data_IF_049041386612
#
_entry.id   IF_049041386612
#
_cell.length_a   1.000
_cell.length_b   1.000
_cell.length_c   1.000
_cell.angle_alpha   90.00
_cell.angle_beta   90.00
_cell.angle_gamma   90.00
#
_symmetry.space_group_name_H-M   'P 1'
#
loop_
_entity.id
_entity.type
_entity.pdbx_description
1 polymer ?
#
# COMPACT_ATOMS: atom_id res chain seq x y z
N UNK A 1 13.92 -3.64 15.60
CA UNK A 1 14.74 -2.88 15.05
C UNK A 1 14.95 -1.61 13.98
N UNK A 2 15.06 -0.71 14.72
CA UNK A 2 15.56 0.70 13.59
C UNK A 2 15.85 -0.02 11.97
N UNK A 3 15.50 0.67 11.19
CA UNK A 3 16.52 0.61 9.70
C UNK A 3 17.84 0.93 9.81
N UNK A 4 18.42 1.63 10.48
CA UNK A 4 19.71 1.75 10.85
C UNK A 4 20.22 0.49 11.49
N UNK A 5 19.74 -0.01 12.49
CA UNK A 5 20.47 -0.89 12.70
C UNK A 5 20.37 -2.43 12.02
N UNK A 6 19.53 -2.47 11.14
CA UNK A 6 19.23 -3.53 10.55
C UNK A 6 20.41 -3.93 9.21
N UNK A 7 20.11 -2.04 8.60
CA UNK A 7 21.55 -2.00 8.31
C UNK A 7 22.72 -2.43 8.71
N UNK A 8 23.14 -2.25 9.65
CA UNK A 8 24.40 -2.29 10.48
C UNK A 8 25.15 -3.61 11.01
N UNK A 9 23.71 -3.79 11.34
CA UNK A 9 24.47 -5.65 11.85
C UNK A 9 23.32 -6.84 11.34
N UNK A 10 22.70 -6.77 10.16
CA UNK A 10 21.87 -7.73 9.10
C UNK A 10 22.46 -7.98 7.54
N UNK A 11 22.20 -6.55 7.64
CA UNK A 11 23.10 -5.92 5.98
C UNK A 11 24.86 -6.06 5.83
N UNK A 12 25.15 -6.96 5.59
CA UNK A 12 26.52 -7.38 4.98
C UNK A 12 26.61 -6.53 3.71
N UNK A 13 26.24 -5.24 3.18
CA UNK A 13 25.91 -4.46 1.98
C UNK A 13 27.38 -4.36 1.38
N UNK A 14 28.77 -4.26 2.02
CA UNK A 14 30.08 -4.05 1.47
C UNK A 14 30.70 -5.27 1.20
N UNK A 15 30.77 -6.46 1.63
CA UNK A 15 31.35 -7.75 1.21
C UNK A 15 30.71 -8.21 -0.07
N UNK A 16 29.64 -7.98 -0.73
CA UNK A 16 29.44 -8.56 -2.19
C UNK A 16 28.88 -7.73 -3.34
N UNK A 17 28.82 -6.47 -2.55
CA UNK A 17 28.61 -5.29 -3.82
C UNK A 17 26.97 -6.07 -4.90
N UNK A 18 26.20 -6.53 -3.80
CA UNK A 18 25.32 -7.58 -4.63
C UNK A 18 23.53 -6.34 -4.95
N UNK A 19 23.44 -5.44 -4.58
CA UNK A 19 22.19 -4.52 -4.81
C UNK A 19 21.33 -5.05 -5.93
N UNK A 20 21.83 -5.07 -6.96
CA UNK A 20 21.38 -5.34 -8.69
C UNK A 20 20.71 -6.94 -8.28
N UNK A 21 21.78 -7.36 -8.11
CA UNK A 21 21.21 -9.08 -8.06
C UNK A 21 19.98 -9.70 -6.92
N UNK A 22 20.18 -8.70 -5.68
CA UNK A 22 19.05 -8.80 -4.68
C UNK A 22 17.67 -8.40 -5.13
N UNK A 23 18.07 -7.21 -5.57
CA UNK A 23 16.63 -6.65 -6.37
C UNK A 23 16.18 -7.61 -7.58
N UNK A 24 16.81 -8.00 -8.35
CA UNK A 24 16.26 -8.54 -9.51
C UNK A 24 15.59 -10.15 -9.03
N UNK A 25 16.38 -10.80 -7.84
CA UNK A 25 15.85 -11.82 -7.20
C UNK A 25 14.85 -11.55 -6.34
N UNK A 26 14.51 -10.30 -5.87
CA UNK A 26 12.86 -10.20 -5.10
C UNK A 26 12.14 -9.47 -6.21
N UNK A 27 12.58 -9.51 -7.06
CA UNK A 27 11.13 -8.71 -8.23
C UNK A 27 11.12 -10.17 -8.75
N UNK A 28 11.96 -11.33 -9.13
CA UNK A 28 11.37 -12.82 -9.61
C UNK A 28 10.30 -13.45 -8.73
N UNK A 29 10.75 -13.14 -7.12
CA UNK A 29 10.32 -13.93 -6.17
C UNK A 29 8.52 -13.36 -6.05
N UNK A 30 8.60 -12.26 -6.05
CA UNK A 30 7.61 -11.32 -6.38
C UNK A 30 6.15 -11.59 -7.57
N UNK A 31 7.07 -11.28 -8.78
CA UNK A 31 6.53 -11.85 -10.02
C UNK A 31 6.04 -13.78 -9.93
N UNK A 32 6.87 -14.17 -9.61
CA UNK A 32 6.08 -15.58 -9.53
C UNK A 32 5.51 -15.55 -8.33
N UNK A 33 4.96 -15.14 -7.50
CA UNK A 33 4.12 -14.76 -6.56
C UNK A 33 2.95 -14.27 -6.75
N UNK A 34 2.82 -13.71 -8.55
CA UNK A 34 1.23 -12.78 -8.57
C UNK A 34 1.40 -11.10 -8.38
N UNK A 35 2.69 -10.23 -8.09
CA UNK A 35 2.64 -9.12 -7.86
C UNK A 35 3.60 -8.51 -9.33
N UNK A 36 2.66 -7.75 -9.77
CA UNK A 36 3.20 -7.31 -11.12
C UNK A 36 3.52 -6.10 -11.17
N UNK A 37 3.22 -5.23 -10.31
CA UNK A 37 3.67 -3.93 -9.53
C UNK A 37 3.84 -3.40 -8.22
N UNK A 38 5.06 -2.96 -8.07
CA UNK A 38 5.46 -2.70 -6.71
C UNK A 38 5.63 -1.09 -6.49
N UNK A 39 5.25 -0.82 -5.02
CA UNK A 39 5.76 0.36 -4.13
C UNK A 39 6.86 0.04 -3.92
N UNK A 40 7.91 1.52 -3.60
CA UNK A 40 8.68 1.78 -2.97
C UNK A 40 9.82 1.44 -3.50
N UNK A 41 10.49 2.87 -3.50
CA UNK A 41 12.39 3.15 -4.03
C UNK A 41 13.58 2.82 -3.59
N UNK A 42 14.20 1.70 -3.93
CA UNK A 42 15.62 1.72 -3.58
C UNK A 42 16.58 2.72 -2.95
N UNK A 43 17.43 2.80 -1.74
CA UNK A 43 17.77 4.06 -1.64
C UNK A 43 18.91 4.09 -2.66
N UNK A 44 19.72 3.29 -3.39
CA UNK A 44 20.92 2.65 -4.33
C UNK A 44 20.25 1.92 -4.96
N UNK A 45 21.30 1.87 -6.42
CA UNK A 45 21.01 0.90 -7.27
C UNK A 45 20.37 0.98 -8.83
N UNK A 46 20.98 2.19 -8.94
CA UNK A 46 19.92 2.63 -10.25
C UNK A 46 20.10 1.86 -10.98
N UNK A 47 21.02 1.31 -11.47
CA UNK A 47 21.43 0.30 -12.31
C UNK A 47 20.67 -0.67 -12.72
N UNK A 48 19.66 -1.35 -11.61
CA UNK A 48 18.93 -2.43 -11.45
C UNK A 48 17.55 -2.10 -12.10
N UNK A 49 17.37 -0.64 -12.06
CA UNK A 49 15.95 -0.09 -12.51
C UNK A 49 15.39 -0.45 -13.81
N UNK A 50 16.86 -0.39 -15.00
CA UNK A 50 16.76 -0.51 -16.41
C UNK A 50 16.47 -2.24 -16.91
N UNK A 51 15.87 -3.13 -15.97
CA UNK A 51 15.80 -4.20 -16.63
C UNK A 51 14.49 -5.05 -15.21
N UNK A 52 13.88 -4.32 -14.78
CA UNK A 52 12.28 -5.00 -14.14
C UNK A 52 11.72 -5.52 -14.83
N UNK A 53 11.53 -6.72 -13.97
CA UNK A 53 9.80 -6.96 -14.74
C UNK A 53 8.94 -7.22 -13.59
N UNK A 54 8.96 -6.56 -12.94
CA UNK A 54 7.48 -5.60 -11.95
C UNK A 54 7.58 -4.13 -12.50
N UNK A 55 6.33 -3.78 -12.52
CA UNK A 55 6.15 -2.09 -12.82
C UNK A 55 6.56 -1.72 -11.38
N UNK A 56 7.20 -0.62 -10.94
CA UNK A 56 7.61 0.00 -10.01
C UNK A 56 6.77 1.89 -9.85
N UNK A 57 5.56 1.97 -9.05
CA UNK A 57 4.88 2.75 -9.33
C UNK A 57 5.66 4.25 -9.37
N UNK A 58 6.92 4.28 -8.39
CA UNK A 58 7.81 5.29 -8.25
C UNK A 58 8.94 5.92 -9.10
N UNK A 59 9.20 4.91 -9.81
CA UNK A 59 10.77 4.81 -11.05
C UNK A 59 9.96 4.67 -11.92
N UNK A 60 9.76 3.27 -12.25
CA UNK A 60 9.44 2.48 -13.72
C UNK A 60 8.10 1.74 -13.50
N UNK A 61 7.03 2.57 -14.17
CA UNK A 61 6.01 2.13 -14.66
C UNK A 61 5.65 1.89 -16.02
N UNK A 62 6.65 1.81 -17.06
CA UNK A 62 5.99 1.24 -18.25
C UNK A 62 5.55 2.39 -18.95
N UNK A 63 5.64 3.72 -18.91
CA UNK A 63 4.99 5.14 -19.49
C UNK A 63 3.94 5.42 -18.84
N UNK A 64 3.60 4.86 -17.81
CA UNK A 64 2.45 5.58 -17.00
C UNK A 64 2.74 6.62 -15.98
N UNK A 65 2.42 8.12 -16.82
CA UNK A 65 3.27 9.20 -15.50
C UNK A 65 1.75 9.85 -14.35
N UNK A 66 2.40 10.36 -13.80
CA UNK A 66 0.98 10.90 -12.59
C UNK A 66 0.39 10.31 -11.97
N UNK A 67 2.05 9.45 -11.66
CA UNK A 67 1.69 8.30 -10.13
C UNK A 67 2.60 8.96 -9.10
N UNK A 68 2.35 9.40 -7.86
CA UNK A 68 2.84 9.44 -6.81
C UNK A 68 2.42 8.37 -5.36
N UNK A 69 3.70 8.44 -4.80
CA UNK A 69 3.53 7.80 -3.42
C UNK A 69 4.06 8.49 -2.00
N UNK A 70 3.73 8.28 -0.86
CA UNK A 70 4.06 8.60 0.43
C UNK A 70 3.99 7.16 0.81
N UNK A 71 5.11 7.16 0.85
CA UNK A 71 5.62 5.71 2.08
C UNK A 71 5.76 6.16 3.79
N UNK A 72 5.95 7.51 4.28
CA UNK A 72 6.71 7.61 5.06
C UNK A 72 6.72 8.93 5.43
N UNK A 73 4.77 9.80 4.86
CA UNK A 73 4.83 10.74 5.53
C UNK A 73 3.92 10.95 6.63
N UNK A 74 4.33 11.69 7.09
CA UNK A 74 2.87 11.88 8.58
C UNK A 74 2.12 13.03 7.97
N UNK A 75 0.76 12.23 7.99
CA UNK A 75 -0.61 13.11 7.02
C UNK A 75 -0.04 14.54 8.15
N UNK A 76 -0.06 14.69 9.14
CA UNK A 76 0.13 16.27 9.67
C UNK A 76 1.13 17.05 9.33
N UNK A 77 2.26 16.39 8.80
CA UNK A 77 3.18 17.35 8.58
C UNK A 77 3.38 18.43 7.19
N UNK A 78 4.03 19.67 7.08
CA UNK A 78 3.53 20.22 5.72
C UNK A 78 4.38 19.84 4.87
N UNK A 79 5.03 19.14 4.77
CA UNK A 79 5.94 18.09 4.05
C UNK A 79 5.18 17.16 2.89
N UNK A 80 3.65 16.85 3.24
CA UNK A 80 2.80 16.28 2.36
C UNK A 80 3.15 16.91 1.06
N UNK A 81 3.37 18.35 0.87
CA UNK A 81 3.04 19.32 -0.53
C UNK A 81 1.70 19.22 -1.03
N UNK A 82 0.33 19.35 -0.01
CA UNK A 82 -0.77 18.90 -0.03
C UNK A 82 -1.38 19.72 -1.44
N UNK A 83 -0.56 21.00 -1.66
CA UNK A 83 -1.25 22.05 -2.79
C UNK A 83 -0.63 21.55 -4.39
N UNK A 84 0.74 20.90 -4.22
CA UNK A 84 1.40 19.69 -5.23
C UNK A 84 0.74 18.76 -5.77
N UNK A 85 -0.25 17.75 -4.98
CA UNK A 85 -0.67 16.95 -4.88
C UNK A 85 -2.25 17.46 -5.64
N UNK A 86 -2.86 18.58 -5.18
CA UNK A 86 -4.06 19.31 -5.21
C UNK A 86 -3.84 19.77 -7.01
N UNK A 87 -2.86 20.62 -7.04
CA UNK A 87 -2.58 21.00 -8.74
C UNK A 87 -2.39 20.01 -9.43
N UNK A 88 -1.71 18.73 -9.60
CA UNK A 88 -1.57 17.68 -9.96
C UNK A 88 -3.15 17.09 -10.09
N UNK A 89 -4.26 16.84 -9.53
CA UNK A 89 -5.29 16.67 -9.76
C UNK A 89 -6.34 17.52 -10.51
N UNK A 90 -6.08 18.99 -9.96
CA UNK A 90 -6.84 20.12 -11.03
C UNK A 90 -6.28 20.08 -12.68
N UNK A 91 -4.73 19.84 -12.78
CA UNK A 91 -4.46 19.85 -14.10
C UNK A 91 -4.54 18.87 -14.80
N UNK A 92 -5.50 17.47 -14.17
CA UNK A 92 -5.55 16.65 -14.73
C UNK A 92 -4.20 15.41 -14.72
N UNK A 93 -3.13 15.69 -14.53
CA UNK A 93 -2.28 15.02 -14.40
C UNK A 93 -1.50 14.37 -13.11
N UNK A 94 -2.72 13.65 -12.33
CA UNK A 94 -2.51 13.16 -11.16
C UNK A 94 -3.50 11.74 -11.78
N UNK A 95 -2.52 10.81 -11.60
CA UNK A 95 -3.26 8.96 -12.57
C UNK A 95 -3.69 8.60 -10.71
N UNK A 96 -2.34 8.14 -9.49
CA UNK A 96 -2.74 8.30 -8.61
C UNK A 96 -1.82 8.52 -7.80
N UNK A 97 -2.30 8.48 -6.55
CA UNK A 97 -1.46 9.03 -5.27
C UNK A 97 -2.16 7.92 -4.23
N UNK A 98 -0.80 7.18 -3.77
CA UNK A 98 -0.78 5.85 -2.55
C UNK A 98 -0.17 6.88 -1.64
N UNK A 99 -0.90 6.68 -0.57
CA UNK A 99 -0.55 6.84 1.01
C UNK A 99 -0.91 6.53 1.72
N UNK A 100 -0.04 6.04 3.04
CA UNK A 100 0.03 5.19 4.02
C UNK A 100 -0.78 6.39 5.00
N UNK A 101 -2.00 5.39 5.32
CA UNK A 101 -3.36 6.56 6.03
C UNK A 101 -3.95 6.18 7.36
N UNK A 102 -3.78 5.97 8.10
CA UNK A 102 -4.39 5.64 9.40
C UNK A 102 -4.04 4.07 9.39
N UNK A 103 -2.35 3.95 9.68
CA UNK A 103 -1.61 2.86 10.01
C UNK A 103 -1.59 2.52 11.55
N UNK A 104 -2.39 2.36 11.97
CA UNK A 104 -2.35 2.35 13.58
C UNK A 104 -3.82 1.74 14.08
N UNK A 105 -3.83 1.90 15.50
CA UNK A 105 -5.69 1.39 15.95
C UNK A 105 -5.79 2.38 17.08
N UNK A 106 -4.72 3.33 17.37
CA UNK A 106 -5.36 4.31 18.21
C UNK A 106 -5.62 5.49 17.43
N UNK A 107 -6.23 6.63 18.07
CA UNK A 107 -6.81 7.92 17.65
C UNK A 107 -5.79 8.56 17.20
N UNK A 108 -4.70 8.78 17.29
CA UNK A 108 -3.44 9.33 16.55
C UNK A 108 -3.94 9.21 14.91
N UNK A 109 -3.52 7.78 14.71
CA UNK A 109 -3.48 7.28 13.59
C UNK A 109 -5.38 6.81 12.84
N UNK A 110 -6.20 7.62 13.73
CA UNK A 110 -7.88 7.45 13.24
C UNK A 110 -7.40 8.48 12.98
N UNK A 111 -7.08 10.05 13.57
CA UNK A 111 -7.80 11.47 12.85
C UNK A 111 -6.87 11.32 11.94
N UNK A 112 -5.55 10.62 11.26
CA UNK A 112 -5.21 10.94 9.92
C UNK A 112 -6.15 10.79 8.55
N UNK A 113 -6.88 10.20 8.65
CA UNK A 113 -7.80 10.36 7.39
C UNK A 113 -8.40 11.74 7.58
N UNK A 114 -9.15 12.19 9.12
CA UNK A 114 -9.99 13.45 8.63
C UNK A 114 -9.03 14.94 8.52
N UNK A 115 -7.79 14.49 8.76
CA UNK A 115 -7.03 15.75 8.32
C UNK A 115 -6.46 15.76 7.23
N UNK A 116 -6.52 14.46 6.11
CA UNK A 116 -6.69 14.63 4.66
C UNK A 116 -7.76 15.09 4.13
N UNK A 117 -8.96 14.68 4.94
CA UNK A 117 -10.15 14.93 4.26
C UNK A 117 -10.45 16.23 4.55
N UNK A 118 -10.08 16.72 5.22
CA UNK A 118 -10.21 18.50 5.74
C UNK A 118 -9.06 19.17 4.43
N UNK A 119 -7.99 18.71 3.88
CA UNK A 119 -7.33 19.28 3.07
C UNK A 119 -7.59 18.85 1.83
N UNK A 120 -8.68 18.14 1.55
CA UNK A 120 -9.08 18.03 -0.07
C UNK A 120 -8.46 17.13 -0.50
N UNK A 121 -7.34 15.94 0.11
CA UNK A 121 -6.85 15.06 -0.54
C UNK A 121 -7.37 13.52 -0.21
N UNK A 122 -8.88 13.59 0.06
CA UNK A 122 -8.99 11.94 -0.12
C UNK A 122 -10.24 12.27 -1.88
N UNK A 123 -9.86 11.31 -2.97
CA UNK A 123 -10.33 12.18 -4.20
C UNK A 123 -10.44 10.84 -4.85
N UNK A 124 -10.94 10.87 -6.15
CA UNK A 124 -10.52 9.60 -7.11
C UNK A 124 -9.43 8.79 -7.14
N UNK A 125 -8.42 9.64 -7.00
CA UNK A 125 -7.27 9.21 -7.96
C UNK A 125 -6.26 9.00 -6.14
N UNK A 126 -6.96 9.10 -5.12
CA UNK A 126 -6.24 8.46 -4.53
C UNK A 126 -6.56 7.09 -3.44
N UNK A 127 -5.17 6.06 -3.55
CA UNK A 127 -5.65 4.80 -2.89
C UNK A 127 -4.56 5.33 -1.48
N UNK A 128 -5.24 4.46 -0.48
CA UNK A 128 -5.62 4.84 0.70
C UNK A 128 -4.78 3.16 1.06
N UNK A 129 -3.53 3.11 1.80
CA UNK A 129 -3.19 1.66 1.96
C UNK A 129 -2.80 2.02 3.86
N UNK A 130 -3.29 0.55 3.86
CA UNK A 130 -3.56 0.04 5.39
C UNK A 130 -5.59 0.45 5.85
N UNK A 131 -5.34 2.22 6.30
CA UNK A 131 -6.54 1.96 7.05
C UNK A 131 -7.31 1.99 8.23
N UNK A 132 -6.32 0.87 8.85
CA UNK A 132 -6.22 0.12 10.09
C UNK A 132 -7.58 0.51 10.92
N UNK A 133 -6.74 2.28 10.96
CA UNK A 133 -7.59 2.96 12.22
C UNK A 133 -9.07 3.75 12.10
N UNK A 134 -9.25 3.32 10.73
CA UNK A 134 -10.48 3.95 10.09
C UNK A 134 -12.08 2.96 10.82
N UNK A 135 -12.94 4.40 10.88
CA UNK A 135 -13.70 3.85 11.29
C UNK A 135 -15.22 3.75 10.29
N UNK A 136 -16.28 3.15 10.57
CA UNK A 136 -17.16 3.12 9.37
C UNK A 136 -18.05 4.79 8.59
N UNK A 137 -17.39 5.75 9.53
CA UNK A 137 -18.07 7.00 9.10
C UNK A 137 -17.10 7.78 8.14
N UNK A 138 -15.59 7.44 8.30
CA UNK A 138 -14.71 7.51 7.21
C UNK A 138 -14.23 6.98 6.07
N UNK A 139 -14.73 5.22 6.56
CA UNK A 139 -15.27 4.94 5.06
C UNK A 139 -16.15 5.33 4.29
N UNK A 140 -17.51 5.70 5.17
CA UNK A 140 -18.74 5.98 4.01
C UNK A 140 -18.22 7.63 3.37
N UNK A 141 -17.57 8.54 4.00
CA UNK A 141 -16.87 9.52 3.54
C UNK A 141 -16.03 9.14 2.01
N UNK A 142 -15.22 8.25 2.54
CA UNK A 142 -14.15 7.74 1.28
C UNK A 142 -14.66 7.22 0.02
N UNK A 143 -15.79 6.55 0.55
CA UNK A 143 -16.72 5.58 -0.50
C UNK A 143 -17.49 7.05 -1.59
N UNK A 144 -17.73 8.08 -1.30
CA UNK A 144 -18.47 9.15 -1.77
C UNK A 144 -17.23 9.89 -3.16
N UNK A 145 -16.19 9.53 -2.75
CA UNK A 145 -15.10 10.28 -3.92
C UNK A 145 -14.05 9.30 -4.67
N UNK A 146 -14.62 8.09 -4.30
CA UNK A 146 -14.20 6.89 -5.32
C UNK A 146 -12.24 6.40 -4.90
N UNK A 147 -12.17 6.64 -3.94
CA UNK A 147 -11.11 6.78 -3.77
C UNK A 147 -10.68 4.84 -3.49
N UNK A 148 -9.75 4.64 -3.64
CA UNK A 148 -9.46 3.34 -3.20
C UNK A 148 -8.39 2.84 -1.75
N UNK A 149 -8.58 1.54 -1.62
CA UNK A 149 -8.32 0.97 -0.43
C UNK A 149 -6.83 -0.43 -0.54
N UNK A 150 -6.02 -0.34 -0.30
CA UNK A 150 -4.95 -1.39 -0.41
C UNK A 150 -5.30 -2.34 1.16
N UNK A 151 -5.44 -3.41 1.52
CA UNK A 151 -5.68 -3.72 2.98
C UNK A 151 -4.38 -5.23 2.98
N UNK A 152 -3.63 -4.49 3.92
CA UNK A 152 -2.25 -5.97 3.75
C UNK A 152 -2.51 -6.52 5.42
N UNK A 153 -3.79 -7.36 5.25
CA UNK A 153 -3.91 -8.24 6.46
C UNK A 153 -2.81 -8.54 7.62
N UNK A 154 -1.73 -9.69 7.13
CA UNK A 154 -0.69 -9.84 7.69
C UNK A 154 0.33 -8.77 8.57
N UNK A 155 0.47 -7.92 7.90
CA UNK A 155 1.39 -6.48 8.47
C UNK A 155 0.48 -6.11 9.60
N UNK A 156 -0.74 -5.69 9.47
CA UNK A 156 -1.37 -5.19 10.25
C UNK A 156 -1.77 -5.68 11.47
N UNK A 157 -2.14 -7.45 11.75
CA UNK A 157 -2.25 -8.35 12.30
C UNK A 157 -0.93 -8.12 13.47
N UNK A 158 0.20 -8.36 13.10
CA UNK A 158 1.30 -8.66 13.19
C UNK A 158 2.11 -7.22 13.80
N UNK A 159 1.69 -6.38 13.42
CA UNK A 159 2.44 -4.94 14.08
C UNK A 159 1.45 -3.98 15.07
N UNK A 160 0.27 -4.44 14.93
CA UNK A 160 -0.60 -3.52 15.47
C UNK A 160 -1.96 -4.85 16.58
N UNK A 161 -2.35 -5.71 15.70
CA UNK A 161 -2.75 -6.96 16.63
C UNK A 161 -4.16 -6.36 16.26
N UNK A 162 -4.47 -5.77 15.25
CA UNK A 162 -6.03 -5.55 14.47
C UNK A 162 -5.68 -5.62 12.86
N UNK A 163 -6.84 -5.31 12.24
CA UNK A 163 -6.44 -5.20 10.68
C UNK A 163 -7.85 -4.25 10.59
N UNK A 164 -7.73 -3.81 9.13
CA UNK A 164 -8.49 -2.84 8.45
C UNK A 164 -10.04 -3.93 8.55
N UNK A 165 -11.17 -2.50 9.06
CA UNK A 165 -12.61 -3.16 8.64
C UNK A 165 -12.98 -3.19 7.18
N UNK A 166 -12.57 -4.32 6.56
CA UNK A 166 -12.69 -4.40 5.59
C UNK A 166 -14.40 -4.51 5.15
N UNK A 167 -14.61 -4.80 5.66
CA UNK A 167 -16.20 -4.96 5.89
C UNK A 167 -17.16 -3.29 6.03
N UNK A 168 -16.67 -2.64 6.63
CA UNK A 168 -16.82 -1.35 6.45
C UNK A 168 -16.87 -0.75 5.24
N UNK A 169 -15.49 -0.89 4.72
CA UNK A 169 -15.10 -0.56 3.32
C UNK A 169 -16.07 -1.15 2.31
N UNK A 170 -16.02 -2.18 2.17
CA UNK A 170 -17.26 -2.70 1.22
C UNK A 170 -18.70 -1.95 1.06
N UNK A 171 -18.85 -2.23 2.52
CA UNK A 171 -20.52 -1.57 2.55
C UNK A 171 -20.42 -0.19 2.00
N UNK A 172 -19.07 0.85 2.51
CA UNK A 172 -19.22 1.94 1.42
C UNK A 172 -19.18 1.79 0.12
N UNK A 173 -18.77 0.79 -0.31
CA UNK A 173 -18.48 0.53 -2.13
C UNK A 173 -17.15 1.01 -2.22
N UNK A 174 -16.09 0.71 -1.71
CA UNK A 174 -14.63 1.12 -1.81
C UNK A 174 -14.01 -0.06 -2.53
N UNK A 175 -13.62 -0.12 -3.57
CA UNK A 175 -12.67 -0.57 -4.37
C UNK A 175 -11.48 -1.58 -3.43
N UNK A 176 -11.41 -2.25 -2.75
CA UNK A 176 -10.47 -2.85 -1.83
C UNK A 176 -9.44 -3.70 -2.69
N UNK A 177 -8.66 -3.70 -2.89
CA UNK A 177 -7.09 -4.55 -3.04
C UNK A 177 -6.53 -5.33 -1.86
N UNK A 178 -5.65 -6.38 -2.48
CA UNK A 178 -4.91 -7.30 -1.63
C UNK A 178 -3.36 -7.58 -1.79
N UNK A 179 -2.46 -6.39 -0.94
CA UNK A 179 -0.97 -6.64 -0.94
C UNK A 179 -0.09 -6.59 0.08
N UNK A 180 0.85 -7.28 -0.48
CA UNK A 180 1.73 -7.67 0.96
C UNK A 180 2.31 -6.34 1.00
N UNK A 181 2.90 -5.88 2.29
CA UNK A 181 3.84 -4.71 3.05
C UNK A 181 4.94 -4.88 2.78
N UNK A 182 5.85 -4.40 3.37
CA UNK A 182 7.37 -4.37 3.81
C UNK A 182 7.82 -5.93 4.24
N UNK A 183 9.04 -6.14 3.56
CA UNK A 183 9.42 -7.54 3.42
C UNK A 183 9.61 -8.03 4.68
N UNK A 184 10.07 -7.12 6.03
CA UNK A 184 10.01 -7.43 7.31
C UNK A 184 9.06 -7.27 8.59
N UNK A 185 7.58 -7.00 7.90
CA UNK A 185 6.47 -7.21 8.58
C UNK A 185 5.18 -7.70 7.32
N UNK A 186 5.62 -7.47 6.47
CA UNK A 186 4.56 -8.37 5.19
C UNK A 186 4.93 -9.48 5.01
N UNK A 187 3.77 -10.54 4.21
CA UNK A 187 4.17 -12.10 3.46
C UNK A 187 4.91 -11.60 2.00
N UNK A 188 5.26 -12.80 1.73
CA UNK A 188 6.65 -13.23 0.70
C UNK A 188 6.01 -12.14 -0.31
N UNK A 189 4.89 -12.04 -0.83
CA UNK A 189 4.06 -12.29 -1.88
C UNK A 189 2.32 -12.30 -1.88
N UNK A 190 1.48 -11.88 -3.45
CA UNK A 190 0.33 -11.82 -2.96
C UNK A 190 -0.46 -13.04 -2.89
N UNK A 191 -0.23 -14.20 -3.26
CA UNK A 191 -0.91 -14.95 -2.88
C UNK A 191 -0.47 -15.52 -1.99
N UNK A 192 0.36 -14.88 -0.79
CA UNK A 192 0.45 -15.56 0.90
C UNK A 192 -0.39 -14.32 1.38
N UNK A 193 -0.21 -13.52 1.07
CA UNK A 193 -1.24 -12.28 1.22
C UNK A 193 -2.65 -12.73 1.46
N UNK A 194 -3.48 -13.39 0.37
CA UNK A 194 -4.53 -13.55 -0.26
C UNK A 194 -4.31 -14.75 0.70
N UNK A 195 -3.90 -15.78 1.45
CA UNK A 195 -4.33 -16.80 2.00
C UNK A 195 -4.70 -16.24 3.34
N UNK A 196 -4.15 -15.32 3.72
CA UNK A 196 -3.96 -14.42 5.06
C UNK A 196 -5.55 -13.85 4.96
N UNK A 197 -5.38 -13.07 3.77
CA UNK A 197 -6.98 -12.64 3.83
C UNK A 197 -8.30 -13.74 3.70
N UNK A 198 -7.91 -14.96 2.62
CA UNK A 198 -9.08 -15.89 3.17
C UNK A 198 -9.32 -16.62 4.22
N UNK A 199 -8.15 -16.68 5.42
CA UNK A 199 -8.27 -17.31 6.64
C UNK A 199 -9.15 -16.27 7.81
N UNK A 200 -8.50 -15.32 7.10
CA UNK A 200 -9.49 -13.91 8.20
C UNK A 200 -11.02 -13.91 7.85
N UNK A 201 -11.06 -13.64 6.46
CA UNK A 201 -12.72 -13.93 6.02
C UNK A 201 -13.40 -14.94 6.40
N UNK A 202 -12.33 -16.26 6.35
CA UNK A 202 -13.51 -17.77 6.88
C UNK A 202 -13.87 -17.44 7.98
N UNK A 203 -12.53 -17.18 9.09
CA UNK A 203 -12.76 -17.04 10.60
C UNK A 203 -13.01 -16.03 12.01
N UNK A 204 -13.22 -14.98 11.25
CA UNK A 204 -13.78 -13.67 11.77
C UNK A 204 -14.40 -12.56 11.25
N UNK A 205 -14.48 -12.99 9.49
CA UNK A 205 -16.06 -12.19 8.74
C UNK A 205 -16.89 -13.11 8.07
N UNK A 206 -17.26 -14.26 9.15
CA UNK A 206 -17.85 -15.23 8.62
C UNK A 206 -18.30 -15.30 7.00
N UNK A 207 -17.41 -15.48 6.35
CA UNK A 207 -17.06 -15.53 4.85
C UNK A 207 -17.63 -14.46 3.65
N UNK A 208 -17.74 -13.52 4.80
CA UNK A 208 -18.55 -11.75 4.16
C UNK A 208 -18.15 -11.77 2.45
N UNK A 209 -16.72 -12.31 1.90
CA UNK A 209 -16.14 -12.36 0.50
C UNK A 209 -16.29 -13.51 -0.12
N UNK A 210 -16.56 -13.55 -0.88
CA UNK A 210 -16.49 -14.86 -2.24
C UNK A 210 -15.22 -14.69 -2.68
N UNK A 211 -14.71 -16.42 -2.54
CA UNK A 211 -13.51 -16.73 -2.94
C UNK A 211 -13.38 -15.62 -4.44
N UNK A 212 -14.29 -15.57 -5.43
CA UNK A 212 -14.19 -14.80 -6.49
C UNK A 212 -13.62 -13.20 -6.35
N UNK A 213 -14.27 -12.29 -5.09
CA UNK A 213 -14.31 -11.19 -4.59
C UNK A 213 -12.47 -11.20 -4.20
N UNK A 214 -12.34 -12.12 -3.00
CA UNK A 214 -10.79 -12.36 -2.76
C UNK A 214 -9.62 -12.46 -4.18
N UNK A 215 -10.23 -12.86 -5.22
CA UNK A 215 -9.41 -13.48 -6.43
C UNK A 215 -9.25 -11.83 -6.93
N UNK A 216 -10.48 -10.82 -7.18
CA UNK A 216 -10.45 -9.44 -8.00
C UNK A 216 -9.60 -8.60 -7.20
N UNK A 217 -9.34 -8.75 -5.64
CA UNK A 217 -8.69 -8.02 -4.63
C UNK A 217 -7.11 -8.23 -5.21
N UNK A 218 -7.00 -9.30 -5.93
CA UNK A 218 -5.56 -9.27 -6.12
C UNK A 218 -4.76 -9.36 -7.49
N UNK A 219 -5.97 -8.99 -8.45
CA UNK A 219 -5.83 -8.77 -9.94
C UNK A 219 -7.11 -7.81 -10.36
N UNK A 220 -8.64 -7.92 -10.81
CA UNK A 220 -8.85 -6.75 -11.66
C UNK A 220 -9.04 -5.73 -10.10
N UNK A 221 -9.02 -5.32 -9.27
CA UNK A 221 -9.12 -4.29 -8.50
C UNK A 221 -7.77 -3.09 -8.43
N UNK A 222 -6.43 -3.96 -8.44
CA UNK A 222 -5.70 -3.02 -8.33
C UNK A 222 -4.82 -2.87 -10.17
N UNK A 223 -5.78 -3.04 -10.78
CA UNK A 223 -5.51 -3.05 -12.14
C UNK A 223 -6.10 -1.55 -12.94
#
# INVERSE_FOLDING_TARGET
>A
PSITWMKNNVQDRDRWDMASEQMKYAEVQAVAGGVTAVQGSPSSGTDAWDSMLSRNVEMYNFGQDGMYTCAVCGPTDDDYNAQFIIDKNVSGSLNAWFVHLSEGVDSSSKAEFDILWEKGLIMDETVVIHGTGMDQSQFNKMGTTGAGLVWSPFSNLVLYGDTTDVVAADNAGITISIAPDWGPSGTKNNLHELKVADMWNREILDGHFSDYELVQMVTSNPA
#
